data_IF_565294809453
#
_entry.id   IF_565294809453
#
_cell.length_a   1.000
_cell.length_b   1.000
_cell.length_c   1.000
_cell.angle_alpha   90.00
_cell.angle_beta   90.00
_cell.angle_gamma   90.00
#
_symmetry.space_group_name_H-M   'P 1'
#
loop_
_entity.id
_entity.type
_entity.pdbx_description
1 polymer ?
#
# COMPACT_ATOMS: atom_id res chain seq x y z
N UNK A 1 -1.87 10.15 1.85
CA UNK A 1 -2.82 10.01 0.63
C UNK A 1 -4.00 10.48 0.14
N UNK A 2 -4.50 10.21 -0.86
CA UNK A 2 -5.98 11.44 -1.23
C UNK A 2 -7.11 10.42 -0.15
N UNK A 3 -6.91 9.57 -0.25
CA UNK A 3 -7.83 8.25 0.83
C UNK A 3 -7.28 8.99 2.24
N UNK A 4 -8.16 9.19 3.27
CA UNK A 4 -7.92 9.47 4.79
C UNK A 4 -7.16 10.73 5.10
N UNK A 5 -6.57 11.36 3.54
CA UNK A 5 -5.56 12.86 3.71
C UNK A 5 -4.84 13.04 4.56
N UNK A 6 -3.86 12.11 4.63
CA UNK A 6 -2.54 11.56 5.36
C UNK A 6 -1.50 11.89 4.69
N UNK A 7 -0.66 12.70 5.78
CA UNK A 7 0.99 12.94 4.58
C UNK A 7 1.47 11.43 5.63
N UNK A 8 2.16 10.76 4.29
CA UNK A 8 2.59 9.18 4.33
C UNK A 8 4.39 9.50 3.40
N UNK A 9 5.17 8.60 4.58
CA UNK A 9 6.72 8.05 3.96
C UNK A 9 6.96 6.86 4.06
N UNK A 10 7.45 6.02 3.29
CA UNK A 10 7.16 4.42 3.18
C UNK A 10 9.18 4.09 3.29
N UNK A 11 9.55 3.29 4.16
CA UNK A 11 10.87 2.83 4.36
C UNK A 11 10.76 1.51 4.10
N UNK A 12 11.64 0.69 2.81
CA UNK A 12 11.80 -0.18 2.43
C UNK A 12 13.34 -0.35 2.92
N UNK A 13 13.10 -2.08 3.99
CA UNK A 13 14.01 -2.07 4.93
C UNK A 13 15.13 -2.73 4.33
N UNK A 14 16.39 -3.34 4.74
CA UNK A 14 17.30 -3.92 3.74
C UNK A 14 16.79 -5.74 3.81
N UNK A 15 15.51 -6.20 4.31
CA UNK A 15 15.05 -7.40 3.88
C UNK A 15 13.88 -7.28 2.55
N UNK A 16 13.54 -6.20 2.32
CA UNK A 16 12.77 -5.66 1.54
C UNK A 16 11.36 -5.74 1.57
N UNK A 17 10.93 -5.41 3.36
CA UNK A 17 9.62 -4.63 3.75
C UNK A 17 9.39 -3.57 3.69
N UNK A 18 8.31 -3.26 3.47
CA UNK A 18 7.75 -1.99 3.80
C UNK A 18 7.33 -1.26 4.93
N UNK A 19 7.64 -0.06 5.83
CA UNK A 19 7.43 0.46 6.61
C UNK A 19 6.59 1.63 6.22
N UNK A 20 5.42 2.25 6.81
CA UNK A 20 4.60 3.18 6.14
C UNK A 20 4.57 3.73 7.61
N UNK A 21 5.27 5.40 7.82
CA UNK A 21 5.46 6.30 8.28
C UNK A 21 4.16 7.24 8.10
N UNK A 22 2.92 7.71 8.91
CA UNK A 22 1.69 8.71 8.42
C UNK A 22 1.92 9.05 9.72
N UNK A 23 0.99 10.79 8.99
CA UNK A 23 0.81 11.20 10.15
C UNK A 23 -0.89 11.78 9.64
N UNK A 24 -1.47 12.92 10.54
CA UNK A 24 -2.73 13.44 9.87
C UNK A 24 -4.44 12.24 9.37
N UNK A 25 -4.13 11.11 9.86
CA UNK A 25 -5.40 10.42 9.27
C UNK A 25 -6.66 10.73 9.79
N UNK A 26 -7.67 10.98 9.11
CA UNK A 26 -8.76 11.54 9.00
C UNK A 26 -9.65 10.48 10.10
N UNK A 27 -10.14 10.76 11.08
CA UNK A 27 -10.85 9.89 12.01
C UNK A 27 -12.26 9.87 11.52
N UNK A 28 -12.78 8.85 11.42
CA UNK A 28 -14.63 8.95 10.81
C UNK A 28 -14.92 7.80 12.19
N UNK A 29 -15.77 9.50 12.77
CA UNK A 29 -16.36 9.38 13.93
C UNK A 29 -17.97 8.66 14.51
N UNK A 30 -18.21 9.08 12.96
CA UNK A 30 -19.82 8.66 12.54
C UNK A 30 -19.90 7.70 11.77
N UNK A 31 -19.67 6.54 11.97
CA UNK A 31 -19.80 5.50 10.39
C UNK A 31 -21.02 5.57 9.57
N UNK A 32 -22.09 5.65 10.27
CA UNK A 32 -23.21 5.88 9.82
C UNK A 32 -23.91 7.00 8.78
N UNK A 33 -22.60 8.16 9.09
CA UNK A 33 -22.98 9.30 8.08
C UNK A 33 -21.90 9.37 7.26
N UNK A 34 -20.87 8.29 7.18
CA UNK A 34 -19.80 8.61 6.36
C UNK A 34 -20.06 7.47 5.39
N UNK A 35 -19.93 8.35 4.05
CA UNK A 35 -20.08 7.41 2.26
C UNK A 35 -18.65 7.30 2.27
N UNK A 36 -18.53 6.01 1.56
CA UNK A 36 -17.14 5.48 1.20
C UNK A 36 -17.23 6.02 -0.21
N UNK A 37 -16.18 6.18 -0.75
CA UNK A 37 -15.88 6.81 -1.87
C UNK A 37 -14.72 5.97 -2.96
N UNK A 38 -15.08 5.80 -4.30
CA UNK A 38 -14.05 4.95 -4.75
C UNK A 38 -13.06 5.68 -5.61
N UNK A 39 -11.82 5.46 -5.58
CA UNK A 39 -10.72 6.70 -6.13
C UNK A 39 -10.08 5.65 -7.22
N UNK A 40 -10.02 6.17 -8.50
CA UNK A 40 -9.09 6.14 -9.48
C UNK A 40 -7.95 6.46 -10.12
N UNK A 41 -6.90 5.84 -10.67
CA UNK A 41 -5.58 6.13 -10.92
C UNK A 41 -5.06 6.77 -9.87
N UNK A 42 -4.13 8.06 -10.14
CA UNK A 42 -2.83 8.19 -9.01
C UNK A 42 -4.09 8.93 -7.75
N UNK A 43 -5.38 8.93 -7.89
CA UNK A 43 -6.11 9.81 -6.55
C UNK A 43 -5.84 8.29 -5.44
N UNK A 44 -6.38 6.99 -6.22
CA UNK A 44 -6.30 5.36 -5.33
C UNK A 44 -5.15 5.30 -4.42
N UNK A 45 -3.61 6.29 -4.77
CA UNK A 45 -2.71 6.56 -3.93
C UNK A 45 -1.87 7.46 -3.45
N UNK A 46 -2.04 8.66 -4.13
CA UNK A 46 -1.28 9.76 -3.61
C UNK A 46 -2.10 11.17 -4.19
N UNK A 47 -2.22 12.53 -4.16
CA UNK A 47 -2.51 13.74 -4.31
C UNK A 47 -1.60 14.23 -4.83
N UNK A 48 -0.14 14.14 -4.28
CA UNK A 48 0.78 15.02 -4.96
C UNK A 48 2.12 14.12 -4.52
N UNK A 49 3.02 14.45 -5.32
CA UNK A 49 4.64 14.09 -5.51
C UNK A 49 5.42 13.26 -6.42
N UNK A 50 6.13 12.55 -6.26
CA UNK A 50 6.88 11.56 -7.35
C UNK A 50 5.79 10.54 -7.35
N UNK A 51 6.07 9.48 -8.68
CA UNK A 51 5.27 8.07 -8.43
C UNK A 51 6.09 7.60 -7.81
N UNK A 52 5.16 6.63 -6.90
CA UNK A 52 6.42 5.48 -6.10
C UNK A 52 7.34 4.44 -7.35
N UNK A 53 8.28 3.86 -6.55
CA UNK A 53 8.93 3.21 -7.14
C UNK A 53 8.23 1.99 -7.84
N UNK A 54 8.17 1.25 -8.91
CA UNK A 54 7.79 0.13 -9.39
C UNK A 54 7.55 -0.96 -8.62
N UNK A 55 8.26 -1.38 -7.55
CA UNK A 55 8.63 -2.41 -6.98
C UNK A 55 8.06 -2.37 -5.45
N UNK A 56 6.91 -1.15 -5.51
CA UNK A 56 5.94 -0.72 -4.56
C UNK A 56 4.84 -1.10 -4.75
N UNK A 57 4.05 -1.90 -5.93
CA UNK A 57 3.20 -2.39 -6.72
C UNK A 57 3.51 -4.13 -6.96
N UNK A 58 4.97 -4.30 -7.26
CA UNK A 58 5.40 -5.77 -8.30
C UNK A 58 6.85 -5.65 -7.30
N UNK A 59 6.33 -6.58 -6.07
CA UNK A 59 7.95 -7.04 -5.04
C UNK A 59 8.97 -7.80 -5.92
N UNK A 60 9.94 -7.19 -5.40
CA UNK A 60 11.13 -7.88 -6.90
C UNK A 60 11.31 -9.36 -6.11
N UNK A 61 10.55 -10.02 -5.49
CA UNK A 61 10.37 -11.28 -4.57
C UNK A 61 9.46 -11.94 -4.87
N UNK A 62 8.56 -11.51 -5.54
CA UNK A 62 7.35 -12.23 -5.29
C UNK A 62 7.06 -13.69 -6.03
N UNK A 63 8.19 -13.68 -7.60
CA UNK A 63 7.92 -14.46 -8.43
C UNK A 63 8.79 -15.77 -7.59
N UNK A 64 9.91 -15.28 -6.63
CA UNK A 64 10.52 -16.47 -5.88
C UNK A 64 9.48 -17.10 -4.98
N UNK A 65 9.13 -15.96 -4.36
CA UNK A 65 8.07 -16.43 -3.22
C UNK A 65 7.21 -17.73 -3.67
N UNK A 66 6.20 -17.08 -4.87
CA UNK A 66 4.71 -18.26 -5.52
C UNK A 66 5.66 -19.10 -6.21
N UNK A 67 6.80 -19.54 -6.58
CA UNK A 67 7.54 -20.82 -7.10
C UNK A 67 7.82 -21.39 -5.56
N UNK A 68 8.14 -21.16 -4.79
CA UNK A 68 7.97 -21.87 -3.43
C UNK A 68 6.56 -22.50 -3.24
N UNK A 69 5.69 -21.84 -3.18
CA UNK A 69 4.27 -22.02 -3.02
C UNK A 69 3.65 -23.03 -3.48
N UNK A 70 4.22 -23.24 -4.61
CA UNK A 70 3.62 -24.44 -5.53
C UNK A 70 4.52 -25.68 -5.64
N UNK A 71 5.25 -25.75 -5.01
CA UNK A 71 6.21 -26.85 -5.05
C UNK A 71 5.52 -27.75 -3.57
N UNK A 72 4.95 -27.14 -2.33
CA UNK A 72 4.22 -28.08 -1.45
C UNK A 72 2.93 -28.59 -1.78
N UNK A 73 3.32 -29.62 -3.10
CA UNK A 73 2.17 -30.33 -3.56
C UNK A 73 3.19 -31.60 -3.01
N UNK A 74 3.24 -32.29 -2.63
CA UNK A 74 3.39 -33.70 -2.26
C UNK A 74 4.71 -34.54 -1.02
N UNK A 75 4.02 -34.90 0.00
CA UNK A 75 4.35 -36.28 0.71
C UNK A 75 3.42 -35.97 1.82
#
# INVERSE_FOLDING_TARGET
HYAGSSFFWYLKDPAGNFSEYYSELDCIVDDYRWTPETFEGAQGLFNWGPPPPPSFLAPDDLAALMTGLHSKGRA
#
